data_IF_703191152321
#
_entry.id   IF_703191152321
#
_cell.length_a   1.000
_cell.length_b   1.000
_cell.length_c   1.000
_cell.angle_alpha   90.00
_cell.angle_beta   90.00
_cell.angle_gamma   90.00
#
_symmetry.space_group_name_H-M   'P 1'
#
loop_
_entity.id
_entity.type
_entity.pdbx_description
1 polymer ?
#
# COMPACT_ATOMS: atom_id res chain seq x y z
N UNK A 1 5.23 3.73 -12.61
CA UNK A 1 4.39 2.44 -12.35
C UNK A 1 3.03 2.46 -12.96
N UNK A 2 2.40 0.85 -13.20
CA UNK A 2 1.22 0.54 -14.03
C UNK A 2 0.92 -0.28 -13.04
N UNK A 3 -0.19 -0.04 -11.88
CA UNK A 3 -0.91 -0.97 -10.65
C UNK A 3 -2.18 -0.42 -11.38
N UNK A 4 -3.32 -1.19 -11.81
CA UNK A 4 -4.53 -1.52 -12.08
C UNK A 4 -5.75 -1.92 -11.08
N UNK A 5 -6.76 -0.80 -11.12
CA UNK A 5 -8.04 -1.62 -10.13
C UNK A 5 -8.99 -1.32 -11.44
N UNK A 6 -10.26 -2.10 -10.16
CA UNK A 6 -11.38 -1.83 -11.13
C UNK A 6 -11.92 -0.45 -11.04
N UNK A 7 -12.99 0.01 -11.85
CA UNK A 7 -13.33 1.10 -11.76
C UNK A 7 -15.00 1.18 -11.55
N UNK A 8 -15.52 1.91 -10.78
CA UNK A 8 -17.21 1.97 -10.25
C UNK A 8 -18.00 2.33 -11.81
N UNK A 9 -18.13 0.74 -12.49
CA UNK A 9 -18.62 0.85 -13.51
C UNK A 9 -20.24 1.40 -13.82
N UNK A 10 -20.74 0.88 -12.72
CA UNK A 10 -22.25 1.39 -12.23
C UNK A 10 -22.42 3.50 -12.23
N UNK A 11 -21.36 3.40 -11.53
CA UNK A 11 -20.97 5.17 -11.11
C UNK A 11 -20.89 5.48 -12.48
N UNK A 12 -20.26 4.90 -12.67
CA UNK A 12 -19.28 6.05 -14.25
C UNK A 12 -20.41 6.02 -15.71
N UNK A 13 -21.27 4.94 -15.37
CA UNK A 13 -22.74 4.84 -16.32
C UNK A 13 -23.12 5.57 -15.94
N UNK A 14 -23.97 5.79 -14.71
CA UNK A 14 -24.68 7.07 -14.60
C UNK A 14 -24.08 8.35 -14.47
N UNK A 15 -22.71 8.48 -14.01
CA UNK A 15 -22.14 10.20 -14.84
C UNK A 15 -22.25 9.95 -16.00
N UNK A 16 -21.83 9.34 -16.58
CA UNK A 16 -22.24 9.39 -18.48
C UNK A 16 -23.68 9.88 -18.88
N UNK A 17 -24.43 9.33 -18.42
CA UNK A 17 -25.84 10.03 -18.82
C UNK A 17 -26.31 11.08 -17.70
N UNK A 18 -25.62 11.64 -16.96
CA UNK A 18 -25.97 13.09 -16.03
C UNK A 18 -24.89 14.33 -16.59
N UNK A 19 -24.57 13.81 -17.42
CA UNK A 19 -23.88 14.71 -18.42
C UNK A 19 -24.04 14.64 -20.03
N UNK A 20 -25.38 13.80 -19.85
CA UNK A 20 -25.78 13.82 -21.24
C UNK A 20 -25.19 13.41 -22.65
N UNK A 21 -23.90 12.01 -22.07
CA UNK A 21 -23.37 11.61 -23.00
C UNK A 21 -23.85 9.64 -22.88
N UNK A 22 -23.23 9.49 -23.92
CA UNK A 22 -23.37 7.87 -24.31
C UNK A 22 -22.04 6.79 -23.50
N UNK A 23 -22.20 6.46 -22.68
CA UNK A 23 -21.49 5.49 -22.06
C UNK A 23 -20.39 4.86 -22.59
N UNK A 24 -19.22 4.29 -22.60
CA UNK A 24 -18.52 3.76 -23.47
C UNK A 24 -19.02 2.06 -23.44
N UNK A 25 -19.23 1.94 -24.68
CA UNK A 25 -19.42 0.40 -24.95
C UNK A 25 -18.75 -1.05 -23.69
N UNK A 26 -17.48 -0.87 -23.54
CA UNK A 26 -17.00 -1.55 -22.58
C UNK A 26 -17.54 -2.06 -21.01
N UNK A 27 -18.25 -0.29 -20.52
CA UNK A 27 -19.00 -0.56 -19.19
C UNK A 27 -19.64 -1.60 -19.40
N UNK A 28 -20.66 -1.49 -20.35
CA UNK A 28 -21.57 -2.65 -20.16
C UNK A 28 -21.49 -4.08 -20.27
N UNK A 29 -20.28 -4.32 -21.09
CA UNK A 29 -19.69 -5.46 -21.05
C UNK A 29 -18.75 -5.83 -19.62
N UNK A 30 -18.45 -4.78 -18.94
CA UNK A 30 -17.50 -5.81 -17.78
C UNK A 30 -18.80 -5.84 -16.55
N UNK A 31 -19.77 -4.94 -17.03
CA UNK A 31 -21.11 -5.07 -15.75
C UNK A 31 -21.69 -6.73 -16.08
N UNK A 32 -22.12 -6.69 -17.61
CA UNK A 32 -22.41 -8.38 -17.99
C UNK A 32 -21.58 -9.67 -17.53
N UNK A 33 -20.20 -9.18 -17.28
CA UNK A 33 -19.15 -10.13 -17.10
C UNK A 33 -19.08 -10.50 -15.75
N UNK A 34 -19.43 -9.05 -14.86
CA UNK A 34 -19.55 -8.99 -13.26
C UNK A 34 -20.83 -9.91 -13.10
N UNK A 35 -21.57 -9.43 -13.54
CA UNK A 35 -22.92 -10.13 -13.22
C UNK A 35 -23.40 -12.01 -13.28
N UNK A 36 -22.25 -12.77 -14.71
CA UNK A 36 -22.65 -13.51 -15.24
C UNK A 36 -21.66 -14.51 -14.11
N UNK A 37 -20.46 -13.93 -13.78
CA UNK A 37 -19.88 -14.15 -12.50
C UNK A 37 -19.93 -14.43 -11.64
N UNK A 38 -21.25 -13.88 -11.03
CA UNK A 38 -21.88 -13.74 -9.94
C UNK A 38 -21.41 -12.88 -9.02
N UNK A 39 -20.27 -11.66 -8.79
CA UNK A 39 -19.50 -10.61 -8.56
C UNK A 39 -20.50 -9.36 -8.10
N UNK A 40 -22.00 -9.85 -8.83
CA UNK A 40 -22.78 -8.20 -8.39
C UNK A 40 -22.88 -7.96 -7.02
N UNK A 41 -23.26 -9.01 -6.25
CA UNK A 41 -23.47 -8.20 -4.85
C UNK A 41 -22.58 -7.84 -4.06
N UNK A 42 -20.92 -8.55 -4.58
CA UNK A 42 -20.03 -8.12 -4.03
C UNK A 42 -18.96 -7.08 -4.16
N UNK A 43 -19.48 -6.72 -5.47
CA UNK A 43 -18.64 -5.62 -6.43
C UNK A 43 -18.11 -4.24 -5.46
N UNK A 44 -19.01 -3.72 -4.97
CA UNK A 44 -18.39 -2.61 -4.15
C UNK A 44 -17.51 -2.95 -2.97
N UNK A 45 -17.41 -3.72 -2.35
CA UNK A 45 -16.61 -4.66 -1.50
C UNK A 45 -15.05 -4.93 -2.46
N UNK A 46 -14.89 -5.59 -3.44
CA UNK A 46 -14.00 -6.27 -4.58
C UNK A 46 -13.44 -4.74 -5.48
N UNK A 47 -14.20 -4.12 -5.78
CA UNK A 47 -13.88 -2.28 -5.66
C UNK A 47 -13.10 -2.13 -4.85
N UNK A 48 -13.10 -1.78 -3.88
CA UNK A 48 -12.64 -1.14 -2.59
C UNK A 48 -11.12 -1.92 -2.56
N UNK A 49 -11.41 -3.13 -2.51
CA UNK A 49 -10.05 -4.27 -2.27
C UNK A 49 -9.10 -3.53 -3.68
N UNK A 50 -9.38 -4.14 -4.52
CA UNK A 50 -8.74 -3.55 -5.95
C UNK A 50 -8.02 -2.22 -5.37
N UNK A 51 -9.03 -1.01 -5.18
CA UNK A 51 -8.23 0.44 -4.65
C UNK A 51 -7.56 0.06 -3.97
N UNK A 52 -7.73 -0.30 -2.81
CA UNK A 52 -6.77 -0.57 -1.29
C UNK A 52 -5.17 -0.98 -1.96
N UNK A 53 -5.58 -1.90 -3.17
CA UNK A 53 -4.37 -2.87 -3.55
C UNK A 53 -3.68 -1.62 -4.69
N UNK A 54 -4.18 -1.23 -5.52
CA UNK A 54 -3.55 -0.25 -5.98
C UNK A 54 -2.50 0.78 -5.47
N UNK A 55 -3.28 1.25 -4.48
CA UNK A 55 -2.73 2.65 -3.86
C UNK A 55 -1.22 1.86 -2.53
N UNK A 56 -1.52 0.46 -2.28
CA UNK A 56 -0.61 -0.04 -2.12
C UNK A 56 0.83 -0.16 -2.38
N UNK A 57 0.75 -0.77 -3.90
CA UNK A 57 1.64 -0.61 -5.20
C UNK A 57 2.05 0.68 -5.20
N UNK A 58 1.23 1.77 -5.88
CA UNK A 58 1.67 3.13 -5.91
C UNK A 58 2.97 3.78 -4.42
N UNK A 59 2.07 3.25 -3.48
CA UNK A 59 3.10 4.05 -2.05
C UNK A 59 4.53 3.06 -1.71
N UNK A 60 4.35 2.30 -2.11
CA UNK A 60 5.47 1.30 -2.25
C UNK A 60 6.72 1.44 -2.62
N UNK A 61 5.76 1.70 -4.37
CA UNK A 61 6.72 1.91 -5.33
C UNK A 61 7.41 3.66 -5.74
N UNK A 62 6.34 4.31 -4.87
CA UNK A 62 6.83 6.03 -5.11
C UNK A 62 7.59 6.22 -3.91
N UNK A 63 7.69 5.48 -2.83
CA UNK A 63 8.53 5.45 -1.30
C UNK A 63 9.81 4.97 -2.14
N UNK A 64 9.80 3.67 -2.54
CA UNK A 64 10.98 2.97 -2.81
C UNK A 64 12.17 3.84 -3.46
N UNK A 65 11.66 4.91 -4.66
CA UNK A 65 11.62 5.73 -5.60
C UNK A 65 12.29 7.30 -5.00
N UNK A 66 11.87 7.71 -4.34
CA UNK A 66 11.89 8.64 -2.96
C UNK A 66 13.25 8.46 -2.29
N UNK A 67 13.35 7.09 -1.77
CA UNK A 67 14.11 6.63 -1.30
C UNK A 67 15.53 6.57 -1.91
N UNK A 68 15.89 6.38 -2.98
CA UNK A 68 17.07 6.15 -3.99
C UNK A 68 17.86 7.48 -3.75
N UNK A 69 18.99 7.69 -4.12
CA UNK A 69 19.98 9.05 -3.92
C UNK A 69 20.12 9.13 -5.30
N UNK A 70 20.15 7.88 -6.34
CA UNK A 70 20.46 7.90 -7.57
C UNK A 70 19.49 8.38 -8.72
N UNK A 71 18.16 8.49 -8.56
CA UNK A 71 17.24 8.46 -9.07
C UNK A 71 16.62 9.89 -9.09
N UNK A 72 16.38 10.66 -10.09
CA UNK A 72 16.07 12.20 -10.34
C UNK A 72 15.09 12.63 -10.32
N UNK A 73 14.06 11.69 -10.37
CA UNK A 73 12.69 11.52 -10.68
C UNK A 73 11.49 10.85 -11.15
N UNK A 74 10.40 10.70 -11.27
CA UNK A 74 9.86 9.64 -11.89
C UNK A 74 8.63 10.18 -12.46
N UNK A 75 7.88 9.20 -13.53
CA UNK A 75 6.62 9.42 -14.03
C UNK A 75 5.56 8.63 -13.31
N UNK A 76 4.40 8.98 -13.75
CA UNK A 76 3.28 7.77 -13.49
C UNK A 76 2.64 8.04 -14.65
N UNK A 77 2.34 6.53 -15.41
CA UNK A 77 0.49 5.99 -16.29
C UNK A 77 -0.03 6.05 -15.08
N UNK A 78 -1.33 6.83 -14.99
CA UNK A 78 -1.61 8.33 -15.36
C UNK A 78 -2.28 8.99 -14.42
N UNK A 79 -2.22 10.56 -14.13
CA UNK A 79 -3.46 11.29 -13.60
C UNK A 79 -4.92 11.02 -13.45
N UNK A 80 -5.09 11.39 -14.70
CA UNK A 80 -6.61 10.83 -14.70
C UNK A 80 -6.83 9.58 -16.29
N UNK A 81 -7.98 8.88 -15.42
CA UNK A 81 -8.44 7.70 -16.62
C UNK A 81 -8.83 8.03 -17.70
N UNK A 82 -9.08 7.38 -19.10
CA UNK A 82 -9.71 7.57 -20.14
C UNK A 82 -10.79 7.29 -20.10
N UNK A 83 -11.93 7.89 -20.73
CA UNK A 83 -13.24 7.00 -21.37
C UNK A 83 -12.99 6.07 -22.03
N UNK A 84 -11.40 6.03 -23.10
CA UNK A 84 -11.39 5.19 -24.10
C UNK A 84 -11.21 3.57 -23.36
N UNK A 85 -10.88 3.34 -21.99
CA UNK A 85 -10.66 2.08 -21.62
C UNK A 85 -11.17 1.69 -20.58
N UNK A 86 -10.88 0.45 -20.04
CA UNK A 86 -11.53 -0.52 -19.34
C UNK A 86 -10.88 0.15 -18.10
N UNK A 87 -9.75 -0.20 -18.03
CA UNK A 87 -8.11 -0.23 -17.10
C UNK A 87 -8.51 1.14 -15.91
N UNK A 88 -8.47 0.97 -14.98
CA UNK A 88 -8.26 2.02 -13.75
C UNK A 88 -6.74 2.47 -13.48
N UNK A 89 -5.60 3.25 -14.13
CA UNK A 89 -4.39 3.55 -13.84
C UNK A 89 -4.06 4.56 -13.34
N UNK A 90 -5.48 5.67 -13.43
CA UNK A 90 -6.21 6.88 -12.77
C UNK A 90 -5.87 7.35 -11.33
N UNK A 91 -5.16 8.13 -10.88
CA UNK A 91 -5.75 9.02 -9.38
C UNK A 91 -7.04 9.34 -9.30
N UNK A 92 -7.75 9.94 -10.54
CA UNK A 92 -8.68 10.78 -10.75
C UNK A 92 -9.27 9.84 -11.69
N UNK A 93 -10.61 10.08 -11.63
CA UNK A 93 -11.38 9.15 -13.01
C UNK A 93 -11.70 10.03 -14.22
N UNK A 94 -12.02 9.61 -15.08
CA UNK A 94 -12.63 10.35 -16.75
C UNK A 94 -13.09 11.45 -16.44
N UNK A 95 -13.73 11.64 -15.01
CA UNK A 95 -14.59 13.10 -14.88
C UNK A 95 -13.54 14.42 -13.62
N UNK A 96 -12.49 13.98 -13.55
CA UNK A 96 -11.25 14.69 -12.57
C UNK A 96 -12.36 14.40 -11.01
N UNK A 97 -12.86 13.49 -10.95
CA UNK A 97 -13.40 13.14 -9.57
C UNK A 97 -12.27 12.11 -9.05
N UNK A 98 -12.47 11.77 -7.71
CA UNK A 98 -11.25 11.17 -6.87
C UNK A 98 -11.81 9.27 -6.80
N UNK A 99 -11.18 8.76 -7.33
CA UNK A 99 -11.67 6.94 -7.15
C UNK A 99 -10.96 6.33 -6.10
N UNK A 100 -10.82 6.62 -4.71
CA UNK A 100 -10.45 5.98 -3.67
C UNK A 100 -9.05 5.46 -3.16
N UNK A 101 -8.24 6.90 -3.56
CA UNK A 101 -7.63 7.70 -2.49
C UNK A 101 -7.61 9.30 -2.65
N UNK A 102 -7.56 10.08 -1.40
CA UNK A 102 -7.62 11.27 -1.17
C UNK A 102 -6.65 11.90 -1.88
N UNK A 103 -6.80 13.07 -2.31
CA UNK A 103 -5.82 13.97 -2.72
C UNK A 103 -4.92 14.06 -1.03
N UNK A 104 -5.02 14.28 0.05
CA UNK A 104 -4.31 14.17 1.51
C UNK A 104 -4.07 12.82 1.75
N UNK A 105 -4.02 11.59 1.27
CA UNK A 105 -3.35 10.37 1.45
C UNK A 105 -2.56 10.31 0.58
N UNK A 106 -2.66 10.97 -1.00
CA UNK A 106 -1.67 10.44 -2.16
C UNK A 106 -0.23 11.58 -1.28
N UNK A 107 -0.42 12.50 -1.07
CA UNK A 107 0.42 13.73 -0.26
C UNK A 107 1.14 13.00 0.73
N UNK A 108 0.85 12.20 1.47
CA UNK A 108 1.71 10.99 2.63
C UNK A 108 3.09 10.79 2.30
N UNK A 109 2.92 10.15 0.47
CA UNK A 109 4.00 9.33 0.18
C UNK A 109 4.56 10.09 -1.12
N UNK A 110 3.68 10.99 -1.93
CA UNK A 110 4.16 11.40 -2.52
C UNK A 110 3.87 13.38 -2.58
N UNK A 111 4.38 14.10 -1.62
CA UNK A 111 4.29 15.36 -1.44
C UNK A 111 5.86 16.05 -1.21
N UNK A 112 6.34 17.39 -1.18
CA UNK A 112 7.42 17.79 -1.90
C UNK A 112 8.31 17.68 -0.31
N UNK A 113 7.70 17.07 0.67
CA UNK A 113 8.78 16.16 2.13
C UNK A 113 7.47 15.18 2.33
N UNK A 114 7.93 14.33 2.48
CA UNK A 114 7.79 12.85 2.74
C UNK A 114 8.98 11.95 3.86
N UNK A 115 7.92 11.37 4.75
CA UNK A 115 9.28 10.51 5.90
C UNK A 115 8.55 9.04 5.18
N UNK A 116 9.99 8.53 5.09
CA UNK A 116 10.30 7.31 4.78
C UNK A 116 10.56 6.16 5.62
N UNK A 117 9.67 4.86 6.03
CA UNK A 117 10.25 3.88 6.73
C UNK A 117 11.16 2.97 6.01
N UNK A 118 12.01 2.16 6.01
CA UNK A 118 12.81 1.21 5.58
C UNK A 118 12.89 0.01 5.79
N UNK A 119 11.31 -0.47 6.08
CA UNK A 119 11.28 -1.73 6.63
C UNK A 119 11.65 -2.83 5.45
N UNK A 120 12.65 -4.07 6.25
CA UNK A 120 13.22 -5.13 5.50
C UNK A 120 12.30 -6.00 5.22
N UNK A 121 11.12 -6.02 5.67
CA UNK A 121 9.85 -7.26 5.86
C UNK A 121 8.69 -6.63 6.39
N UNK A 122 7.56 -6.90 6.29
CA UNK A 122 6.49 -6.82 6.92
C UNK A 122 5.82 -7.53 7.60
N UNK A 123 6.64 -8.79 7.99
CA UNK A 123 6.06 -9.54 8.62
C UNK A 123 7.18 -10.01 10.09
N UNK A 124 6.71 -9.92 11.38
CA UNK A 124 7.50 -10.12 12.71
C UNK A 124 6.67 -11.62 13.28
N UNK A 125 7.42 -12.34 14.30
CA UNK A 125 7.80 -13.07 15.16
C UNK A 125 7.51 -12.31 16.69
N UNK A 126 6.65 -12.53 17.40
CA UNK A 126 6.41 -12.64 18.57
C UNK A 126 8.02 -12.09 19.86
N UNK A 127 8.39 -11.23 19.81
CA UNK A 127 9.43 -10.49 20.91
C UNK A 127 10.95 -10.39 19.62
N UNK A 128 10.06 -10.27 18.88
CA UNK A 128 11.31 -10.69 17.79
C UNK A 128 11.77 -9.18 17.40
N UNK A 129 13.46 -8.59 17.75
CA UNK A 129 13.97 -7.38 17.24
C UNK A 129 14.30 -7.03 15.88
N UNK A 130 13.70 -5.81 15.57
CA UNK A 130 14.21 -4.96 14.31
C UNK A 130 14.57 -3.67 14.40
N UNK A 131 14.99 -3.50 13.26
CA UNK A 131 15.29 -1.63 13.35
C UNK A 131 14.87 -1.59 12.20
N UNK A 132 14.23 -0.01 12.45
CA UNK A 132 13.81 1.01 10.74
C UNK A 132 14.27 1.87 10.67
N UNK A 133 14.97 1.85 9.71
CA UNK A 133 15.51 3.41 9.32
C UNK A 133 14.77 4.33 8.85
N UNK A 134 14.77 5.57 9.48
CA UNK A 134 13.52 6.13 8.69
C UNK A 134 14.46 7.30 8.27
N UNK A 135 14.13 7.97 6.83
CA UNK A 135 14.40 8.91 5.84
C UNK A 135 13.51 9.73 6.20
N UNK A 136 14.12 11.16 5.50
CA UNK A 136 13.56 12.59 4.67
C UNK A 136 13.76 12.13 3.65
N UNK A 137 12.51 12.28 3.13
CA UNK A 137 12.63 12.86 1.45
C UNK A 137 12.51 14.38 1.36
N UNK A 138 12.94 15.17 1.11
CA UNK A 138 12.66 16.57 1.28
C UNK A 138 13.01 17.37 -0.13
N UNK A 139 11.92 17.74 -0.75
CA UNK A 139 12.25 18.74 -2.36
C UNK A 139 11.21 19.73 -1.94
N UNK A 140 10.95 20.62 -0.89
CA UNK A 140 10.38 21.60 -1.26
C UNK A 140 11.14 22.83 -1.02
N UNK A 141 10.85 23.99 -2.12
CA UNK A 141 11.12 24.85 -2.29
C UNK A 141 12.07 25.75 -1.66
N UNK A 142 11.46 25.80 -0.16
CA UNK A 142 11.60 26.57 1.13
C UNK A 142 11.52 25.77 2.00
N UNK A 143 12.37 24.61 2.28
CA UNK A 143 12.28 23.63 3.66
C UNK A 143 12.06 24.50 4.97
N UNK A 144 11.48 24.12 5.81
CA UNK A 144 11.12 24.45 7.15
C UNK A 144 12.88 23.62 7.46
N UNK A 145 13.43 24.45 8.72
CA UNK A 145 14.85 24.10 8.85
C UNK A 145 14.81 23.01 10.17
N UNK A 146 14.12 22.84 11.38
CA UNK A 146 13.78 22.30 12.22
C UNK A 146 12.20 21.84 12.01
N UNK A 147 12.06 20.58 12.70
CA UNK A 147 10.67 19.60 13.02
C UNK A 147 10.76 19.00 14.25
N UNK A 148 9.95 18.81 14.80
CA UNK A 148 9.38 17.25 15.89
C UNK A 148 9.36 16.08 15.54
N UNK A 149 10.20 15.27 15.24
CA UNK A 149 10.00 14.03 14.96
C UNK A 149 9.15 13.21 16.04
N UNK A 150 8.00 12.42 15.85
CA UNK A 150 7.80 11.62 16.45
C UNK A 150 7.03 9.87 15.55
N UNK A 151 6.87 9.09 16.30
CA UNK A 151 6.47 7.97 15.76
C UNK A 151 5.73 7.44 16.92
N UNK A 152 4.61 6.68 16.76
CA UNK A 152 3.80 5.24 17.05
C UNK A 152 3.92 4.34 16.41
N UNK A 153 4.18 3.14 17.27
CA UNK A 153 3.54 1.85 16.87
C UNK A 153 2.33 0.80 17.65
N UNK A 154 1.45 0.96 16.89
CA UNK A 154 -0.33 0.33 17.45
C UNK A 154 -0.40 -0.32 16.64
N UNK A 155 -1.91 -1.47 17.84
CA UNK A 155 -2.46 -1.95 16.92
C UNK A 155 -3.70 -1.15 15.81
N UNK A 156 -4.62 -2.29 15.16
CA UNK A 156 -5.47 -1.90 14.23
C UNK A 156 -7.01 -0.73 15.33
N UNK A 157 -6.69 -1.12 16.09
CA UNK A 157 -7.80 -0.86 17.53
C UNK A 157 -7.06 0.61 17.69
N UNK A 158 -5.97 0.79 17.85
CA UNK A 158 -5.34 2.02 18.41
C UNK A 158 -4.40 2.12 19.33
N UNK A 159 -4.34 0.61 20.02
CA UNK A 159 -3.05 0.13 21.31
C UNK A 159 -2.40 0.73 20.99
N UNK A 160 -1.33 1.54 21.69
CA UNK A 160 -0.30 1.95 21.38
C UNK A 160 0.99 0.69 21.96
N UNK A 161 1.84 0.47 21.03
CA UNK A 161 2.74 -0.75 21.52
C UNK A 161 4.14 -0.14 21.96
N UNK A 162 4.55 0.84 21.08
CA UNK A 162 5.96 1.32 21.30
C UNK A 162 5.44 2.99 20.98
N UNK A 163 6.82 4.10 21.42
CA UNK A 163 6.73 5.16 20.62
C UNK A 163 7.89 6.16 21.21
N UNK A 164 7.72 7.04 20.95
CA UNK A 164 8.91 7.95 21.12
C UNK A 164 8.82 8.98 20.18
N UNK A 165 10.21 10.23 20.20
CA UNK A 165 9.77 12.04 19.71
C UNK A 165 11.64 11.71 19.38
N UNK A 166 11.78 12.97 18.51
CA UNK A 166 12.95 13.32 18.88
C UNK A 166 12.45 14.77 18.35
N UNK A 167 12.89 15.79 18.85
CA UNK A 167 12.79 17.36 19.22
C UNK A 167 13.67 17.89 18.50
N UNK A 168 13.57 18.63 17.56
CA UNK A 168 14.31 19.93 16.52
C UNK A 168 15.02 19.27 16.02
N UNK A 169 14.78 18.17 14.99
CA UNK A 169 15.50 17.37 14.06
C UNK A 169 15.75 18.60 12.84
N UNK A 170 17.10 18.11 11.84
CA UNK A 170 17.54 19.06 11.05
C UNK A 170 16.63 18.89 9.89
N UNK A 171 15.62 19.15 9.20
CA UNK A 171 15.24 19.42 8.10
C UNK A 171 15.35 20.26 7.15
N UNK A 172 16.10 21.19 7.06
CA UNK A 172 16.59 22.35 5.88
C UNK A 172 17.39 21.87 4.68
N UNK A 173 17.83 20.14 5.31
CA UNK A 173 18.82 20.34 3.76
C UNK A 173 17.52 19.82 2.50
N UNK A 174 18.03 19.72 1.62
CA UNK A 174 17.35 19.38 0.21
C UNK A 174 17.83 18.38 0.21
N UNK A 175 17.03 16.98 -0.37
CA UNK A 175 17.60 15.61 -1.16
C UNK A 175 16.94 14.66 0.12
N UNK A 176 17.55 13.02 0.09
CA UNK A 176 16.95 12.24 0.95
C UNK A 176 18.20 11.83 1.91
N UNK A 177 17.96 11.70 3.24
CA UNK A 177 18.69 11.59 4.09
C UNK A 177 17.98 10.79 5.36
N UNK A 178 19.13 10.22 6.28
CA UNK A 178 18.60 9.36 7.53
C UNK A 178 18.48 10.91 8.75
N UNK A 179 17.41 10.36 9.07
CA UNK A 179 16.74 11.15 9.98
C UNK A 179 16.94 10.39 11.58
N UNK A 180 16.77 8.87 11.79
CA UNK A 180 16.83 8.17 12.53
C UNK A 180 16.76 6.75 12.53
N UNK A 181 16.98 5.90 13.67
CA UNK A 181 16.72 4.44 13.43
C UNK A 181 15.90 4.22 14.55
N UNK A 182 14.66 3.26 14.45
CA UNK A 182 13.92 2.75 15.19
C UNK A 182 14.21 1.41 15.60
N UNK A 183 14.45 0.96 17.07
CA UNK A 183 14.75 0.21 17.82
C UNK A 183 13.41 -0.36 17.98
N UNK A 184 13.22 -1.41 17.62
CA UNK A 184 12.04 -1.72 17.85
C UNK A 184 11.53 -3.32 18.17
N UNK A 185 10.62 -3.79 19.23
CA UNK A 185 11.17 -5.49 19.61
C UNK A 185 9.03 -5.50 19.59
N UNK A 186 9.12 -6.47 18.48
CA UNK A 186 7.63 -6.93 17.67
C UNK A 186 7.07 -7.64 19.74
N UNK A 187 5.49 -6.71 19.48
CA UNK A 187 4.62 -7.71 20.91
C UNK A 187 4.45 -8.80 21.13
N UNK A 188 4.58 -9.28 22.22
CA UNK A 188 4.03 -10.81 22.38
C UNK A 188 2.26 -10.75 21.89
N UNK A 189 2.20 -11.90 21.00
CA UNK A 189 0.72 -12.07 20.62
C UNK A 189 0.35 -13.64 20.38
N UNK A 190 -0.99 -13.53 20.62
CA UNK A 190 -1.68 -15.36 20.68
C UNK A 190 -2.23 -15.79 19.77
N UNK A 191 -2.59 -14.78 18.92
CA UNK A 191 -3.02 -14.72 17.28
C UNK A 191 -1.97 -13.44 16.44
N UNK A 192 -2.35 -13.92 15.22
CA UNK A 192 -1.43 -12.85 14.30
C UNK A 192 -2.67 -11.80 14.32
N UNK A 193 -1.66 -10.94 14.30
CA UNK A 193 -1.96 -9.21 14.51
C UNK A 193 -1.68 -8.15 13.74
N UNK A 194 -2.28 -7.42 12.92
CA UNK A 194 -2.05 -5.83 11.86
C UNK A 194 -1.63 -5.26 13.42
N UNK A 195 -0.55 -4.57 12.89
CA UNK A 195 0.45 -3.02 13.96
C UNK A 195 0.59 -2.29 11.98
N UNK A 196 0.71 -0.74 13.28
CA UNK A 196 0.41 0.04 12.30
C UNK A 196 1.68 1.34 13.03
N UNK A 197 3.02 1.40 11.56
CA UNK A 197 3.88 2.36 12.18
C UNK A 197 3.21 3.84 11.86
N UNK A 198 3.26 4.44 12.60
CA UNK A 198 2.65 5.95 12.06
C UNK A 198 3.80 6.99 12.45
N UNK A 199 4.29 8.01 11.41
CA UNK A 199 5.36 8.46 11.93
C UNK A 199 4.73 10.07 11.48
N UNK A 200 5.15 10.94 12.06
CA UNK A 200 4.92 12.53 11.99
C UNK A 200 6.20 13.19 12.23
N UNK A 201 6.03 14.45 11.35
CA UNK A 201 7.10 15.59 12.06
C UNK A 201 6.39 16.91 11.85
N UNK A 202 6.31 17.46 13.14
CA UNK A 202 5.50 18.82 13.22
C UNK A 202 6.29 20.12 12.87
N UNK A 203 6.13 20.78 12.20
CA UNK A 203 6.77 22.06 11.82
C UNK A 203 6.11 23.23 12.25
N UNK A 204 6.81 24.40 12.65
CA UNK A 204 6.00 25.34 12.67
C UNK A 204 4.73 25.81 12.08
N UNK A 205 4.72 25.58 10.54
CA UNK A 205 3.45 25.93 10.29
C UNK A 205 2.67 24.64 9.34
N UNK A 206 3.48 23.57 9.43
CA UNK A 206 2.52 22.71 8.86
C UNK A 206 2.92 20.98 9.61
N UNK A 207 2.31 20.19 8.83
CA UNK A 207 3.27 18.43 9.50
C UNK A 207 2.95 17.76 8.50
N UNK A 208 3.71 16.91 8.03
CA UNK A 208 3.95 15.82 7.44
C UNK A 208 4.00 14.35 8.50
N UNK A 209 3.09 13.91 7.80
CA UNK A 209 2.78 12.43 8.68
C UNK A 209 3.12 11.15 7.22
N UNK A 210 3.04 9.97 7.92
CA UNK A 210 3.34 8.83 6.93
C UNK A 210 2.91 7.48 7.73
N UNK A 211 2.29 6.37 7.52
CA UNK A 211 1.96 5.29 7.91
C UNK A 211 2.58 3.62 7.80
N UNK A 212 2.83 2.78 7.99
CA UNK A 212 2.86 1.50 7.45
C UNK A 212 2.14 0.27 7.91
N UNK A 213 2.00 -0.40 7.09
CA UNK A 213 1.52 -1.58 7.96
C UNK A 213 2.23 -2.75 8.05
N UNK A 214 2.24 -3.62 9.35
CA UNK A 214 3.17 -4.58 9.23
C UNK A 214 2.21 -5.83 10.28
N UNK A 215 2.78 -6.65 10.02
CA UNK A 215 1.78 -7.97 10.77
C UNK A 215 3.02 -9.13 11.65
N UNK A 216 2.51 -9.28 13.03
CA UNK A 216 3.25 -10.15 13.85
C UNK A 216 2.26 -11.44 13.99
N UNK A 217 2.91 -12.56 14.10
CA UNK A 217 2.82 -13.99 14.57
C UNK A 217 3.03 -14.35 16.10
N UNK A 218 2.62 -15.29 16.03
CA UNK A 218 3.33 -15.52 17.77
C UNK A 218 3.85 -16.84 16.69
N UNK A 219 5.17 -16.82 18.67
CA UNK A 219 6.22 -17.91 18.46
C UNK A 219 5.44 -19.14 18.03
N UNK A 220 5.55 -19.72 16.94
CA UNK A 220 5.30 -21.25 16.99
C UNK A 220 6.38 -22.04 17.65
N UNK A 221 5.82 -23.24 18.64
CA UNK A 221 6.22 -23.91 19.55
C UNK A 221 6.09 -25.01 18.68
N UNK A 222 7.17 -25.89 18.72
CA UNK A 222 7.51 -26.99 17.78
C UNK A 222 7.93 -27.10 16.14
N UNK A 223 8.29 -28.00 15.56
CA UNK A 223 8.64 -28.20 14.33
C UNK A 223 7.80 -27.91 13.94
N UNK A 224 7.41 -27.02 12.42
CA UNK A 224 6.64 -27.05 11.51
C UNK A 224 6.15 -28.78 11.08
N UNK A 225 4.56 -29.32 10.96
CA UNK A 225 4.52 -30.33 10.58
C UNK A 225 4.08 -29.99 8.68
N UNK A 226 5.23 -30.32 7.96
CA UNK A 226 5.08 -30.17 6.78
C UNK A 226 3.33 -30.96 6.10
N UNK A 227 2.88 -30.83 5.22
CA UNK A 227 1.41 -31.23 4.27
C UNK A 227 1.92 -32.61 4.24
N UNK A 228 1.38 -33.39 4.52
CA UNK A 228 1.47 -35.13 4.09
C UNK A 228 1.92 -35.62 2.51
N UNK A 229 3.02 -35.66 2.40
CA UNK A 229 3.14 -36.07 1.08
C UNK A 229 2.14 -36.32 0.00
N UNK A 230 1.00 -37.05 0.43
CA UNK A 230 -0.38 -37.09 0.10
C UNK A 230 -1.11 -36.10 -0.48
N UNK A 231 -1.47 -34.54 0.67
CA UNK A 231 -1.83 -33.81 0.65
C UNK A 231 -1.30 -32.58 -0.21
N UNK A 232 0.36 -33.13 -0.31
CA UNK A 232 0.91 -32.15 -1.90
C UNK A 232 0.44 -33.03 -3.44
N UNK A 233 0.43 -34.31 -3.12
CA UNK A 233 0.13 -34.88 -4.34
C UNK A 233 -1.51 -34.41 -4.60
N UNK A 234 -1.95 -34.50 -3.66
CA UNK A 234 -3.72 -34.19 -4.25
C UNK A 234 -3.71 -32.78 -4.74
N UNK A 235 -3.14 -31.50 -4.35
CA UNK A 235 -3.39 -30.43 -4.56
C UNK A 235 -2.79 -30.05 -5.92
N UNK A 236 -1.82 -30.83 -6.21
CA UNK A 236 -0.87 -30.93 -7.65
C UNK A 236 -1.82 -31.29 -8.66
N UNK A 237 -2.47 -32.39 -8.30
CA UNK A 237 -3.89 -33.08 -9.28
C UNK A 237 -4.72 -31.80 -9.46
N UNK A 238 -5.33 -31.04 -8.52
CA UNK A 238 -5.70 -30.29 -8.04
C UNK A 238 -5.93 -28.90 -9.38
N UNK A 239 -4.43 -28.65 -9.25
CA UNK A 239 -4.08 -27.09 -10.23
C UNK A 239 -3.68 -27.83 -11.56
N UNK A 240 -3.17 -29.35 -11.75
CA UNK A 240 -3.24 -29.68 -13.05
C UNK A 240 -4.38 -29.64 -14.10
N UNK A 241 -5.41 -30.15 -12.89
CA UNK A 241 -6.86 -30.48 -13.57
C UNK A 241 -7.29 -29.23 -14.11
N UNK A 242 -7.05 -27.82 -13.37
CA UNK A 242 -7.73 -27.00 -13.26
C UNK A 242 -6.69 -25.82 -14.09
N UNK A 243 -6.03 -26.71 -14.75
CA UNK A 243 -4.80 -25.86 -15.69
C UNK A 243 -4.33 -24.72 -15.19
N UNK A 244 -4.20 -24.76 -13.91
CA UNK A 244 -3.05 -23.80 -13.03
C UNK A 244 -1.81 -23.63 -13.25
N UNK A 245 -1.33 -23.46 -14.21
CA UNK A 245 0.25 -23.59 -14.56
C UNK A 245 1.03 -22.73 -13.18
N UNK A 246 1.67 -23.59 -12.42
CA UNK A 246 2.54 -22.89 -11.34
C UNK A 246 3.81 -23.58 -11.54
N UNK A 247 4.92 -22.51 -12.19
CA UNK A 247 6.27 -22.18 -11.74
C UNK A 247 6.55 -22.73 -10.07
N UNK A 248 5.23 -22.62 -9.04
CA UNK A 248 5.37 -23.03 -7.71
C UNK A 248 6.48 -24.21 -6.94
N UNK A 249 6.12 -24.92 -7.86
CA UNK A 249 6.12 -26.36 -7.62
C UNK A 249 8.17 -26.23 -7.87
N UNK A 250 8.32 -25.57 -8.84
CA UNK A 250 9.69 -25.91 -8.57
C UNK A 250 10.99 -24.56 -7.08
N UNK A 251 10.32 -24.57 -6.61
CA UNK A 251 10.55 -24.20 -5.15
C UNK A 251 10.82 -25.05 -3.66
N UNK A 252 9.85 -25.89 -4.14
CA UNK A 252 9.53 -26.93 -2.64
C UNK A 252 10.69 -28.31 -3.16
N UNK A 253 11.46 -28.44 -4.25
CA UNK A 253 11.97 -29.84 -4.36
C UNK A 253 13.51 -29.50 -4.26
N UNK A 254 13.66 -28.98 -2.58
CA UNK A 254 14.88 -28.91 -1.72
C UNK A 254 15.00 -29.62 -0.80
#
# INVERSE_FOLDING_TARGET
CHYVSWRDFYALKKKFAQYGKEAPWWIDEEIKMLEAKGYKNNFKKLLQITKNFQFRCWKTALEDIRASSILSGFHMLQFADTDRYENSNGVVDCFDDEQGISAEDFRCFNGETVILARQEKQTYTSGEKFTVPVLLSQYAINPEKCGDFKYTLSYADGTVCSAASLEKIDTGKSGVYKICSLEITAPEVKKPAKLILSASITFENSVCTNSWEMWVFPKQEGKLKLPAKNDMEKAKVIMERDNLQSRMWEVYEV
#
